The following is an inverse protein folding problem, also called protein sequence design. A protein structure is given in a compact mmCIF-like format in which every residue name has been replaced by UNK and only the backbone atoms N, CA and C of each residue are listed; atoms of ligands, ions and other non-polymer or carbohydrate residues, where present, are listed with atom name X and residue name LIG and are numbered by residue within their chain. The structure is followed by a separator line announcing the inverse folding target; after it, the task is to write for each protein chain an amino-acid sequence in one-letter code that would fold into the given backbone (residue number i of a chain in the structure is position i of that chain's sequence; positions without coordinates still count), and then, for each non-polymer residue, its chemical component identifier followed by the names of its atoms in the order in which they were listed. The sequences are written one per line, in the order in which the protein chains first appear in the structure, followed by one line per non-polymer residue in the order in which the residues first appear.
data_IF_195585297507
#
_entry.id   IF_195585297507
#
_cell.length_a   1.000
_cell.length_b   1.000
_cell.length_c   1.000
_cell.angle_alpha   90.00
_cell.angle_beta   90.00
_cell.angle_gamma   90.00
#
_symmetry.space_group_name_H-M   'P 1'
#
loop_
_entity.id
_entity.type
_entity.pdbx_description
1 polymer ?
#
# COMPACT_ATOMS: atom_id res chain seq x y z
N UNK A 1 -1.00 -24.61 -17.87
CA UNK A 1 -0.43 -25.08 -17.21
C UNK A 1 0.67 -24.09 -16.93
N UNK A 2 1.46 -23.95 -18.14
CA UNK A 2 2.69 -22.86 -17.97
C UNK A 2 2.68 -22.02 -18.21
N UNK A 3 1.28 -20.80 -18.34
CA UNK A 3 1.13 -19.61 -17.99
C UNK A 3 0.60 -19.18 -17.06
N UNK A 4 0.24 -19.91 -15.77
CA UNK A 4 0.25 -19.70 -14.40
C UNK A 4 1.22 -19.97 -13.99
N UNK A 5 2.83 -21.17 -14.47
CA UNK A 5 3.71 -21.05 -13.25
C UNK A 5 4.33 -19.88 -13.76
N UNK A 6 4.10 -19.22 -15.19
CA UNK A 6 5.17 -17.91 -15.55
C UNK A 6 4.34 -16.67 -14.15
N UNK A 7 3.45 -17.07 -14.21
CA UNK A 7 2.96 -15.77 -13.34
C UNK A 7 2.88 -15.73 -12.04
N UNK A 8 3.06 -17.23 -11.53
CA UNK A 8 3.43 -17.25 -10.16
C UNK A 8 5.07 -17.12 -9.72
N UNK A 9 5.86 -17.27 -10.31
CA UNK A 9 7.23 -16.94 -10.64
C UNK A 9 7.67 -15.33 -10.65
N UNK A 10 6.71 -14.67 -11.80
CA UNK A 10 6.68 -13.29 -11.73
C UNK A 10 6.59 -12.46 -10.46
N UNK A 11 5.72 -13.36 -9.56
CA UNK A 11 5.76 -12.22 -8.39
C UNK A 11 6.41 -13.57 -6.89
N UNK A 12 7.06 -14.58 -7.43
CA UNK A 12 8.50 -14.69 -6.91
C UNK A 12 9.21 -15.94 -7.11
N UNK A 13 9.92 -15.05 -7.69
CA UNK A 13 11.28 -15.67 -8.89
C UNK A 13 12.02 -16.82 -8.05
N UNK A 14 12.10 -16.93 -6.60
CA UNK A 14 13.09 -18.11 -5.83
C UNK A 14 12.50 -18.82 -5.88
N UNK A 15 10.64 -19.34 -5.65
CA UNK A 15 10.06 -20.65 -5.74
C UNK A 15 10.89 -21.42 -6.75
N UNK A 16 11.07 -22.83 -6.70
CA UNK A 16 11.90 -24.02 -7.24
C UNK A 16 10.17 -24.91 -8.11
N UNK A 17 10.73 -25.36 -8.69
CA UNK A 17 9.68 -26.00 -9.63
C UNK A 17 8.68 -27.14 -8.61
N UNK A 18 9.46 -27.68 -7.25
CA UNK A 18 8.79 -28.00 -6.24
C UNK A 18 8.10 -27.59 -5.42
N UNK A 19 8.29 -26.35 -5.33
CA UNK A 19 7.37 -25.61 -4.38
C UNK A 19 6.26 -24.84 -5.08
N UNK A 20 6.36 -24.60 -6.50
CA UNK A 20 5.63 -24.33 -7.37
C UNK A 20 4.33 -25.28 -7.94
N UNK A 21 4.65 -26.45 -7.80
CA UNK A 21 4.29 -27.88 -7.71
C UNK A 21 3.60 -28.34 -6.38
N UNK A 22 4.16 -27.95 -5.05
CA UNK A 22 3.36 -28.15 -3.81
C UNK A 22 2.22 -26.59 -3.66
N UNK A 23 1.96 -25.81 -4.18
CA UNK A 23 1.78 -24.48 -4.20
C UNK A 23 0.76 -24.66 -4.90
N UNK A 24 1.12 -25.22 -6.20
CA UNK A 24 -0.40 -25.51 -7.37
C UNK A 24 -1.15 -26.66 -6.79
N UNK A 25 -0.82 -27.70 -6.09
CA UNK A 25 -0.93 -28.77 -5.17
C UNK A 25 -2.07 -27.88 -4.31
N UNK A 26 -1.56 -27.21 -3.35
CA UNK A 26 -2.11 -26.82 -1.97
C UNK A 26 -3.84 -26.09 -2.02
N UNK A 27 -3.52 -25.23 -3.26
CA UNK A 27 -4.13 -24.07 -3.85
C UNK A 27 -5.51 -24.67 -5.05
N UNK A 28 -5.30 -26.16 -5.11
CA UNK A 28 -6.06 -27.08 -6.06
C UNK A 28 -7.61 -26.66 -5.39
N UNK A 29 -8.67 -26.60 -6.08
CA UNK A 29 -9.86 -26.98 -5.31
C UNK A 29 -10.10 -28.39 -6.08
N UNK A 30 -10.61 -29.03 -5.05
CA UNK A 30 -11.03 -30.33 -5.75
C UNK A 30 -12.86 -30.44 -6.58
N UNK A 31 -12.67 -31.30 -7.22
CA UNK A 31 -13.74 -31.41 -8.49
C UNK A 31 -14.51 -32.38 -8.31
N UNK A 32 -15.70 -32.82 -8.09
CA UNK A 32 -16.18 -34.17 -8.09
C UNK A 32 -16.23 -34.83 -6.99
N UNK A 33 -15.53 -36.45 -7.15
CA UNK A 33 -15.54 -37.16 -6.46
C UNK A 33 -14.32 -38.35 -6.08
N UNK A 34 -14.06 -38.68 -4.89
CA UNK A 34 -12.72 -39.77 -5.01
C UNK A 34 -11.45 -39.30 -4.67
N UNK A 35 -11.70 -38.39 -3.77
CA UNK A 35 -10.41 -37.90 -3.15
C UNK A 35 -10.04 -38.28 -1.52
N UNK A 36 -9.05 -38.78 -1.65
CA UNK A 36 -8.33 -39.85 -0.58
C UNK A 36 -8.11 -38.46 0.45
N UNK A 37 -7.89 -39.40 1.87
CA UNK A 37 -7.04 -38.47 2.54
C UNK A 37 -6.01 -37.39 2.61
N UNK A 38 -4.85 -37.86 1.59
CA UNK A 38 -4.30 -36.90 1.43
C UNK A 38 -4.16 -35.85 -0.02
N UNK A 39 -5.75 -36.03 -0.31
CA UNK A 39 -6.46 -34.99 -1.17
C UNK A 39 -6.05 -35.18 -2.22
N UNK A 40 -5.84 -36.30 -2.73
CA UNK A 40 -5.49 -36.98 -4.28
C UNK A 40 -6.73 -37.77 -4.79
N UNK A 41 -7.33 -37.80 -5.92
CA UNK A 41 -8.04 -38.38 -6.63
C UNK A 41 -7.84 -39.02 -7.75
N UNK A 42 -7.80 -40.33 -8.05
CA UNK A 42 -7.57 -41.09 -9.49
C UNK A 42 -7.77 -40.75 -10.51
N UNK A 43 -8.57 -39.40 -10.80
CA UNK A 43 -8.98 -39.33 -11.78
C UNK A 43 -8.77 -37.75 -12.34
N UNK A 44 -8.81 -37.00 -10.96
CA UNK A 44 -8.51 -35.28 -11.06
C UNK A 44 -7.08 -34.82 -10.53
N UNK A 45 -6.61 -35.88 -10.17
CA UNK A 45 -5.45 -35.64 -8.94
C UNK A 45 -5.93 -35.02 -7.90
N UNK A 46 -4.58 -33.39 -8.10
CA UNK A 46 -5.04 -32.63 -6.64
C UNK A 46 -6.52 -32.00 -7.11
N UNK A 47 -7.14 -31.69 -8.11
CA UNK A 47 -8.28 -30.78 -8.85
C UNK A 47 -7.80 -29.70 -9.80
N UNK A 48 -9.30 -28.87 -9.87
CA UNK A 48 -8.47 -28.10 -10.61
C UNK A 48 -7.69 -27.00 -9.82
N UNK A 49 -7.01 -26.53 -10.44
CA UNK A 49 -5.98 -25.09 -10.62
C UNK A 49 -6.69 -24.15 -10.37
N UNK A 50 -6.54 -22.89 -8.88
CA UNK A 50 -7.14 -21.67 -8.63
C UNK A 50 -5.95 -21.23 -9.06
N UNK A 51 -5.60 -20.25 -10.11
CA UNK A 51 -4.64 -19.51 -10.15
C UNK A 51 -4.78 -18.25 -9.72
N UNK A 52 -5.78 -17.73 -9.06
CA UNK A 52 -5.52 -16.36 -7.91
C UNK A 52 -4.90 -17.36 -6.87
N UNK A 53 -5.90 -18.21 -5.86
CA UNK A 53 -5.07 -18.67 -4.93
C UNK A 53 -3.68 -19.02 -4.87
N UNK A 54 -3.24 -19.17 -5.88
CA UNK A 54 -1.70 -20.10 -6.20
C UNK A 54 -1.02 -18.50 -6.21
N UNK A 55 -1.04 -17.45 -6.59
CA UNK A 55 -0.71 -16.11 -6.75
C UNK A 55 -0.70 -15.32 -5.88
N UNK A 56 -1.63 -15.49 -4.82
CA UNK A 56 -1.72 -15.22 -3.24
C UNK A 56 -1.03 -15.89 -2.66
N UNK A 57 -0.97 -17.03 -2.81
CA UNK A 57 0.04 -18.05 -1.87
C UNK A 57 1.20 -17.59 -2.13
N UNK A 58 1.86 -17.40 -3.42
CA UNK A 58 3.22 -16.72 -4.23
C UNK A 58 3.38 -16.07 -3.25
N UNK A 59 2.74 -14.83 -3.28
CA UNK A 59 2.92 -13.81 -3.05
C UNK A 59 3.54 -13.32 -1.46
N UNK A 60 2.84 -14.48 -0.57
CA UNK A 60 2.71 -14.55 0.92
C UNK A 60 4.07 -15.32 0.76
N UNK A 61 4.64 -16.30 0.03
CA UNK A 61 5.80 -16.56 0.26
C UNK A 61 6.91 -16.00 -0.67
N UNK A 62 6.67 -14.76 -1.23
CA UNK A 62 7.59 -13.45 -2.01
C UNK A 62 8.56 -13.66 -0.35
N UNK A 63 10.05 -13.53 -1.01
CA UNK A 63 10.77 -13.26 -0.18
C UNK A 63 10.74 -11.49 -0.08
N UNK A 64 10.24 -11.03 1.20
CA UNK A 64 10.68 -9.49 1.55
C UNK A 64 11.88 -9.40 1.27
N UNK A 65 12.17 -8.51 0.43
CA UNK A 65 13.71 -8.52 -0.56
C UNK A 65 14.73 -8.83 1.24
N UNK A 66 15.68 -9.34 0.19
CA UNK A 66 16.54 -9.91 1.09
C UNK A 66 17.44 -8.43 2.27
N UNK A 67 17.25 -8.70 3.43
CA UNK A 67 17.87 -7.87 4.13
C UNK A 67 19.78 -7.98 3.83
N UNK A 68 19.50 -6.87 3.01
CA UNK A 68 20.96 -5.98 2.46
C UNK A 68 20.72 -5.55 0.77
N UNK A 69 19.57 -5.81 0.98
CA UNK A 69 19.30 -4.98 -0.70
C UNK A 69 18.72 -3.80 -0.66
N UNK A 70 18.99 -2.65 -0.57
CA UNK A 70 18.43 -1.00 -0.57
C UNK A 70 16.79 -0.85 -1.09
N UNK A 71 15.70 -0.47 -0.54
CA UNK A 71 14.44 -0.86 -0.64
C UNK A 71 13.84 0.78 -0.44
N UNK A 72 12.45 0.79 -0.86
CA UNK A 72 11.51 2.05 -1.02
C UNK A 72 9.71 1.36 -1.19
N UNK A 73 9.58 1.37 0.62
CA UNK A 73 8.41 1.05 0.49
C UNK A 73 7.16 2.42 1.23
N UNK A 74 5.97 2.49 0.17
CA UNK A 74 5.16 3.53 0.49
C UNK A 74 3.75 3.17 0.94
N UNK A 75 2.63 4.04 1.24
CA UNK A 75 1.53 3.50 1.61
C UNK A 75 0.94 3.29 0.99
N UNK A 76 -0.18 1.88 0.85
CA UNK A 76 -0.90 1.67 -0.43
C UNK A 76 -1.92 2.61 -0.86
N UNK A 77 -2.07 3.55 0.05
CA UNK A 77 -3.47 4.78 -0.57
C UNK A 77 -3.00 6.06 -0.10
N UNK A 78 -3.05 7.17 -0.21
CA UNK A 78 -3.16 8.50 0.29
C UNK A 78 -3.85 9.48 -0.17
N UNK A 79 -4.63 10.10 1.10
CA UNK A 79 -6.05 10.73 0.57
C UNK A 79 -5.28 12.29 -0.12
N UNK A 80 -6.10 12.25 -1.40
CA UNK A 80 -6.40 13.67 -2.22
C UNK A 80 -5.88 15.17 -1.01
N UNK A 81 -6.43 14.82 -0.13
CA UNK A 81 -6.60 16.27 0.89
C UNK A 81 -5.89 15.99 1.74
N UNK A 82 -5.41 15.20 1.82
CA UNK A 82 -4.50 14.58 3.58
C UNK A 82 -2.95 14.98 3.17
N UNK A 83 -2.27 14.34 4.51
CA UNK A 83 -0.78 15.04 4.44
C UNK A 83 -0.14 14.04 2.92
N UNK A 84 0.87 14.43 2.56
CA UNK A 84 1.82 13.79 1.67
C UNK A 84 2.29 12.49 2.17
N UNK A 85 2.49 11.56 1.95
CA UNK A 85 2.58 10.26 1.78
C UNK A 85 4.17 10.36 2.27
N UNK A 86 4.43 9.19 3.47
CA UNK A 86 5.65 8.81 3.61
C UNK A 86 6.43 8.08 2.83
N UNK A 87 7.78 7.88 2.69
CA UNK A 87 7.92 6.34 1.84
C UNK A 87 9.20 6.02 3.55
N UNK A 88 8.95 4.66 3.87
CA UNK A 88 9.90 3.83 4.18
C UNK A 88 11.53 3.48 3.58
N UNK A 89 12.39 4.36 3.51
CA UNK A 89 13.94 3.55 2.88
C UNK A 89 14.70 2.29 3.96
N UNK A 90 15.11 1.44 3.32
CA UNK A 90 15.82 0.47 3.56
C UNK A 90 17.22 0.75 3.07
N UNK A 91 17.88 1.23 3.87
CA UNK A 91 19.19 0.96 3.25
C UNK A 91 20.90 0.47 3.68
N UNK A 92 19.64 -0.92 4.49
CA UNK A 92 20.82 -1.82 4.34
C UNK A 92 21.32 -2.55 2.85
N UNK A 93 22.46 -2.06 3.28
CA UNK A 93 23.55 -3.13 2.22
C UNK A 93 25.40 -3.71 3.10
N UNK A 94 25.60 -4.56 2.06
CA UNK A 94 27.01 -4.89 2.63
C UNK A 94 28.04 -4.32 3.11
N UNK A 95 28.17 -3.42 3.48
CA UNK A 95 29.17 -2.90 4.54
C UNK A 95 29.51 -0.96 3.84
N UNK A 96 28.66 -0.54 2.85
CA UNK A 96 28.62 0.60 2.31
C UNK A 96 27.23 1.35 2.86
N UNK A 97 27.72 2.64 3.35
CA UNK A 97 26.98 3.96 3.25
C UNK A 97 26.20 4.21 2.64
N UNK A 98 25.01 3.77 1.97
CA UNK A 98 24.36 4.96 1.14
C UNK A 98 23.42 5.61 0.85
N UNK A 99 22.93 6.31 0.33
CA UNK A 99 22.67 7.74 0.40
C UNK A 99 21.40 7.60 -0.73
N UNK A 100 20.30 8.44 -1.23
CA UNK A 100 19.25 8.07 -2.09
C UNK A 100 18.90 9.80 -2.87
N UNK A 101 18.24 9.42 -3.59
CA UNK A 101 16.79 10.16 -4.16
C UNK A 101 16.05 9.53 -4.73
N UNK A 102 14.80 10.03 -4.35
CA UNK A 102 13.47 9.75 -4.80
C UNK A 102 13.01 10.61 -5.65
N UNK A 103 12.51 9.39 -6.54
CA UNK A 103 11.59 9.70 -7.86
C UNK A 103 9.80 9.29 -7.83
N UNK A 104 9.39 10.29 -7.94
CA UNK A 104 8.14 10.07 -8.67
C UNK A 104 6.74 10.54 -9.83
N UNK A 105 5.78 10.04 -9.97
CA UNK A 105 5.52 10.22 -11.38
C UNK A 105 3.94 9.69 -11.70
N UNK A 106 3.17 10.18 -12.19
CA UNK A 106 1.88 10.52 -12.10
C UNK A 106 1.68 8.98 -13.78
N UNK A 107 2.50 8.39 -14.07
CA UNK A 107 2.65 7.34 -15.28
C UNK A 107 3.69 6.30 -15.03
N UNK A 108 3.70 5.40 -14.75
CA UNK A 108 5.37 4.60 -14.66
C UNK A 108 6.54 4.53 -16.20
N UNK A 109 5.62 5.09 -16.76
CA UNK A 109 6.38 5.06 -18.25
C UNK A 109 7.17 6.40 -18.17
N UNK A 110 7.11 7.14 -17.63
CA UNK A 110 7.76 8.39 -17.33
C UNK A 110 9.55 7.77 -16.54
N UNK A 111 9.31 6.86 -15.97
CA UNK A 111 10.80 6.55 -15.12
C UNK A 111 11.79 5.87 -16.35
N UNK A 112 10.77 5.55 -17.92
CA UNK A 112 11.95 5.60 -18.99
C UNK A 112 12.24 6.82 -19.24
N UNK A 113 13.23 7.52 -18.99
CA UNK A 113 13.77 8.74 -19.20
C UNK A 113 14.13 8.83 -20.64
N UNK A 114 15.34 7.99 -21.61
CA UNK A 114 15.24 8.06 -22.62
C UNK A 114 13.78 8.41 -23.78
N UNK A 115 13.04 7.52 -23.69
CA UNK A 115 11.73 7.49 -24.12
C UNK A 115 10.63 8.87 -24.07
N UNK A 116 10.69 9.09 -22.57
CA UNK A 116 9.73 9.91 -21.78
C UNK A 116 10.07 11.19 -21.64
N UNK A 117 11.40 11.69 -21.82
CA UNK A 117 11.85 12.98 -21.41
C UNK A 117 10.87 14.14 -21.85
N UNK A 118 10.24 13.94 -22.78
CA UNK A 118 9.77 15.77 -23.13
C UNK A 118 8.32 15.51 -22.20
N UNK A 119 7.65 14.23 -21.63
CA UNK A 119 6.65 14.16 -21.15
C UNK A 119 6.47 14.45 -19.43
N UNK A 120 8.07 14.35 -18.72
CA UNK A 120 8.44 14.73 -17.54
C UNK A 120 8.43 16.14 -17.44
N UNK A 121 7.55 16.72 -17.26
CA UNK A 121 6.78 17.82 -16.59
C UNK A 121 6.60 18.15 -14.71
N UNK A 122 6.99 19.03 -14.34
CA UNK A 122 6.59 19.50 -13.07
C UNK A 122 5.59 18.75 -12.49
N UNK A 123 4.15 18.62 -13.27
CA UNK A 123 2.69 18.32 -12.92
C UNK A 123 2.77 16.57 -13.16
N UNK A 124 3.50 16.00 -13.95
CA UNK A 124 3.56 14.36 -14.11
C UNK A 124 4.85 13.40 -13.27
N UNK A 125 6.36 14.42 -12.81
CA UNK A 125 6.94 13.66 -13.10
C UNK A 125 8.11 14.62 -11.76
N UNK A 126 8.71 14.35 -10.45
CA UNK A 126 9.28 14.43 -9.47
C UNK A 126 10.41 14.20 -9.28
N UNK A 127 11.81 14.85 -8.96
CA UNK A 127 13.33 13.78 -8.60
C UNK A 127 13.31 14.63 -7.64
N UNK A 128 14.18 14.37 -6.11
CA UNK A 128 14.71 15.09 -5.02
C UNK A 128 15.74 15.11 -5.63
N UNK A 129 16.83 14.81 -5.89
CA UNK A 129 17.77 15.27 -6.67
C UNK A 129 17.87 16.81 -7.11
N UNK A 130 16.91 17.29 -7.60
CA UNK A 130 16.99 18.49 -8.58
C UNK A 130 16.38 19.20 -7.29
N UNK A 131 16.15 18.86 -6.16
CA UNK A 131 16.17 19.86 -4.84
C UNK A 131 17.39 20.36 -3.94
N UNK A 132 18.12 19.09 -3.65
CA UNK A 132 19.32 18.79 -2.83
C UNK A 132 19.81 17.91 -2.94
N UNK A 133 20.78 17.70 -2.30
CA UNK A 133 21.61 16.42 -2.36
C UNK A 133 21.04 15.29 -1.75
N UNK A 134 21.92 14.09 -2.31
CA UNK A 134 20.97 12.66 -1.77
C UNK A 134 20.91 12.85 -0.03
N UNK A 135 19.92 11.55 0.04
CA UNK A 135 19.46 12.13 1.39
C UNK A 135 19.90 10.40 1.70
N UNK A 136 20.09 10.12 3.32
CA UNK A 136 20.14 9.05 3.96
C UNK A 136 19.47 8.90 5.12
N UNK A 137 18.34 9.60 5.11
CA UNK A 137 16.84 9.28 6.36
C UNK A 137 16.08 8.80 6.07
N UNK A 138 16.05 7.15 6.97
CA UNK A 138 15.04 5.62 6.82
C UNK A 138 13.50 6.54 6.34
N UNK A 139 13.09 7.65 7.09
CA UNK A 139 11.90 7.79 6.50
C UNK A 139 12.18 9.26 5.39
N UNK A 140 11.34 9.29 4.22
CA UNK A 140 11.18 10.57 3.23
C UNK A 140 9.63 10.70 2.97
N UNK A 141 9.48 12.35 3.03
CA UNK A 141 8.12 12.57 2.64
C UNK A 141 8.06 13.40 1.94
N UNK A 142 7.15 12.68 1.02
CA UNK A 142 6.99 13.74 -0.59
C UNK A 142 6.71 15.45 0.04
N UNK A 143 7.19 16.77 -0.48
CA UNK A 143 6.86 18.08 -0.32
C UNK A 143 6.05 18.12 -0.54
N UNK A 144 5.01 18.82 0.41
CA UNK A 144 3.89 19.84 0.08
C UNK A 144 3.45 20.32 -1.47
N UNK A 145 4.34 21.00 -1.72
CA UNK A 145 4.00 21.17 -3.34
C UNK A 145 4.43 20.38 -4.28
N UNK A 146 5.07 19.42 -4.04
CA UNK A 146 4.96 18.21 -5.03
C UNK A 146 4.05 17.14 -4.90
N UNK A 147 3.03 17.00 -3.93
CA UNK A 147 2.23 16.57 -3.46
C UNK A 147 1.10 17.15 -3.64
N UNK A 148 0.92 18.53 -3.78
CA UNK A 148 -0.61 19.22 -4.24
C UNK A 148 -0.56 19.12 -6.40
N UNK A 149 0.64 19.29 -6.59
CA UNK A 149 1.06 19.19 -8.11
C UNK A 149 0.55 17.45 -8.82
N UNK A 150 1.21 16.62 -7.95
CA UNK A 150 1.34 15.39 -8.71
C UNK A 150 -0.06 14.41 -8.29
N UNK A 151 -0.26 14.75 -6.69
CA UNK A 151 -1.88 14.33 -6.39
C UNK A 151 -3.03 14.56 -7.02
N UNK A 152 -3.08 14.88 -7.79
CA UNK A 152 -4.32 15.12 -9.11
C UNK A 152 -4.19 14.38 -9.52
N UNK A 153 -3.26 13.06 -10.18
CA UNK A 153 -4.14 11.74 -10.88
C UNK A 153 -4.47 10.83 -9.65
N UNK A 154 -5.12 9.56 -10.17
CA UNK A 154 -5.73 8.57 -9.61
C UNK A 154 -4.51 7.67 -8.74
N UNK A 155 -3.15 7.53 -9.35
CA UNK A 155 -2.11 7.31 -8.40
C UNK A 155 -0.67 7.90 -8.38
N UNK A 156 0.33 7.39 -7.74
CA UNK A 156 1.46 8.38 -7.69
C UNK A 156 2.55 6.72 -7.38
N UNK A 157 2.78 6.84 -8.80
CA UNK A 157 4.30 5.85 -9.28
C UNK A 157 5.47 6.38 -8.31
N UNK A 158 6.44 5.52 -7.51
CA UNK A 158 7.72 5.95 -6.84
C UNK A 158 9.05 4.96 -6.98
N UNK A 159 10.29 5.74 -7.28
CA UNK A 159 10.99 4.78 -7.19
C UNK A 159 12.05 5.57 -6.18
N UNK A 160 13.35 4.49 -5.87
CA UNK A 160 14.42 5.17 -5.09
C UNK A 160 15.56 4.90 -6.12
N UNK A 161 16.42 5.81 -6.23
CA UNK A 161 18.00 5.87 -6.97
C UNK A 161 18.76 6.08 -5.36
N UNK A 162 19.81 5.02 -5.43
CA UNK A 162 20.87 4.70 -4.24
C UNK A 162 22.01 4.75 -5.25
N UNK A 163 22.59 5.39 -4.81
CA UNK A 163 24.36 5.39 -4.08
C UNK A 163 24.89 5.73 -3.22
N UNK A 164 26.26 5.14 -3.24
CA UNK A 164 27.32 4.96 -2.25
C UNK A 164 28.41 6.30 -1.97
N UNK A 165 28.01 7.79 -2.80
CA UNK A 165 28.31 8.98 -2.33
C UNK A 165 27.38 9.69 -2.19
N UNK A 166 27.38 10.82 -1.45
CA UNK A 166 26.28 11.80 -0.89
C UNK A 166 25.87 12.92 -2.06
N UNK A 167 26.68 13.03 -3.32
CA UNK A 167 27.01 14.10 -3.75
C UNK A 167 27.05 13.34 -5.37
N UNK A 168 27.22 12.34 -5.55
CA UNK A 168 27.93 12.09 -7.16
C UNK A 168 27.10 10.31 -7.25
N UNK A 169 26.63 10.46 -8.30
CA UNK A 169 26.44 8.97 -8.69
C UNK A 169 27.22 7.63 -9.09
N UNK A 170 27.73 7.76 -7.70
CA UNK A 170 28.33 6.26 -8.16
C UNK A 170 27.75 5.24 -6.94
N UNK A 171 28.07 4.33 -8.09
CA UNK A 171 27.86 2.89 -7.74
C UNK A 171 26.35 2.80 -7.91
N UNK A 172 25.70 3.87 -9.07
CA UNK A 172 24.18 4.10 -8.67
C UNK A 172 23.48 3.10 -9.31
N UNK A 173 22.36 3.00 -8.76
CA UNK A 173 21.61 1.41 -9.11
C UNK A 173 19.65 2.25 -8.56
N UNK A 174 18.65 1.58 -8.96
CA UNK A 174 17.74 1.89 -8.85
C UNK A 174 16.85 0.87 -7.92
N UNK A 175 15.63 1.12 -7.21
CA UNK A 175 14.86 0.46 -7.01
C UNK A 175 14.06 -0.15 -7.55
N UNK A 176 13.66 0.35 -8.95
CA UNK A 176 13.23 -0.27 -9.98
C UNK A 176 13.45 0.44 -10.94
N UNK A 177 14.47 -0.56 -11.84
CA UNK A 177 15.07 0.36 -12.99
C UNK A 177 14.33 0.61 -13.86
N UNK A 178 15.02 0.99 -15.33
CA UNK A 178 13.76 1.93 -16.24
C UNK A 178 13.56 0.84 -17.13
N UNK A 179 13.95 -0.30 -17.21
CA UNK A 179 13.48 -1.53 -18.34
C UNK A 179 12.52 -2.36 -17.61
N UNK A 180 12.25 -1.88 -15.94
CA UNK A 180 11.23 -2.62 -15.17
C UNK A 180 10.32 -1.55 -14.77
N UNK A 181 10.09 -0.75 -15.09
CA UNK A 181 8.70 0.66 -15.01
C UNK A 181 7.36 0.32 -14.64
N UNK A 182 7.16 -1.16 -15.79
CA UNK A 182 5.20 -1.61 -15.48
C UNK A 182 5.55 -2.30 -14.11
N UNK A 183 6.78 -2.57 -12.91
CA UNK A 183 6.75 -2.97 -12.00
C UNK A 183 6.98 -2.00 -10.65
N UNK A 184 6.97 -0.84 -11.16
CA UNK A 184 7.05 0.18 -10.00
C UNK A 184 5.61 0.40 -9.32
N UNK A 185 6.43 0.24 -7.59
CA UNK A 185 5.33 0.62 -6.86
C UNK A 185 3.97 1.42 -6.92
N UNK A 186 3.37 1.99 -6.52
CA UNK A 186 2.23 2.95 -6.76
C UNK A 186 1.81 2.96 -4.97
N UNK A 187 1.09 4.42 -4.95
CA UNK A 187 0.64 4.99 -4.21
C UNK A 187 -1.10 5.09 -4.57
N UNK A 188 -1.68 4.67 -4.21
CA UNK A 188 -3.35 4.82 -4.82
C UNK A 188 -3.88 5.93 -4.00
N UNK A 189 -4.45 7.23 -4.89
CA UNK A 189 -4.51 8.93 -4.62
C UNK A 189 -6.30 8.61 -4.43
N UNK A 190 -7.28 8.34 -3.22
CA UNK A 190 -8.37 8.32 -2.99
C UNK A 190 -9.02 9.71 -2.65
N UNK A 191 -10.26 9.93 -3.36
CA UNK A 191 -11.26 10.90 -2.47
C UNK A 191 -11.14 10.09 -1.29
N UNK A 192 -11.43 11.11 -0.30
CA UNK A 192 -11.64 10.84 1.30
C UNK A 192 -12.92 10.46 1.60
N UNK A 193 -13.69 9.91 0.42
CA UNK A 193 -14.87 9.67 0.63
C UNK A 193 -15.54 8.18 0.40
N UNK A 194 -14.21 7.16 -0.37
CA UNK A 194 -13.90 5.96 -0.70
C UNK A 194 -13.77 4.77 0.17
N UNK A 195 -13.62 5.53 1.78
CA UNK A 195 -13.40 4.53 2.49
C UNK A 195 -14.67 3.89 3.42
N UNK A 196 -15.35 4.51 2.71
CA UNK A 196 -17.05 3.93 3.80
C UNK A 196 -17.69 2.75 2.98
N UNK A 197 -16.94 2.08 2.42
CA UNK A 197 -17.86 0.86 1.83
C UNK A 197 -17.63 -0.42 2.49
N UNK A 198 -18.46 -0.09 3.86
CA UNK A 198 -18.99 -1.02 4.68
C UNK A 198 -20.34 -1.47 3.70
N UNK A 199 -20.84 -3.18 4.10
CA UNK A 199 -21.45 -3.88 3.18
C UNK A 199 -22.51 -2.54 3.56
N UNK A 200 -23.58 -2.19 2.42
CA UNK A 200 -25.02 -1.56 2.00
C UNK A 200 -25.60 -2.72 2.94
N UNK A 201 -26.02 -2.63 4.26
CA UNK A 201 -27.32 -3.57 4.55
C UNK A 201 -28.77 -3.21 4.16
N UNK A 202 -28.95 -3.67 2.75
CA UNK A 202 -30.48 -3.77 1.97
C UNK A 202 -31.49 -3.37 2.89
N UNK A 203 -32.48 -2.71 2.82
CA UNK A 203 -33.83 -2.54 3.03
C UNK A 203 -34.28 -4.24 3.38
N UNK A 204 -35.12 -4.20 4.38
CA UNK A 204 -36.07 -3.54 4.44
C UNK A 204 -37.05 -4.83 5.57
N UNK A 205 -38.49 -4.10 5.89
CA UNK A 205 -39.58 -2.99 6.48
C UNK A 205 -39.46 -2.55 7.29
N UNK A 206 -40.19 -1.13 7.60
CA UNK A 206 -40.82 -0.61 8.78
C UNK A 206 -42.15 -1.27 9.30
N UNK A 207 -42.55 -1.80 10.28
CA UNK A 207 -43.86 -2.14 10.91
C UNK A 207 -44.33 -0.73 11.40
N UNK A 208 -45.57 -0.43 10.60
CA UNK A 208 -46.64 0.91 11.37
C UNK A 208 -47.65 -0.21 12.46
N UNK A 209 -47.73 1.19 13.10
CA UNK A 209 -48.78 1.31 14.05
C UNK A 209 -48.36 1.10 15.45
N UNK A 210 -48.43 1.93 16.73
CA UNK A 210 -49.72 3.30 16.77
C UNK A 210 -49.07 3.49 18.09
N UNK A 211 -49.84 4.33 18.99
CA UNK A 211 -50.31 5.55 19.05
C UNK A 211 -49.39 6.32 19.80
N UNK A 212 -49.65 7.75 19.33
CA UNK A 212 -49.44 8.99 20.43
C UNK A 212 -49.93 9.27 21.35
N UNK A 213 -49.64 9.63 23.12
CA UNK A 213 -50.60 9.90 24.01
C UNK A 213 -49.96 11.69 24.29
N UNK A 214 -51.04 12.24 24.07
CA UNK A 214 -50.58 14.14 24.17
C UNK A 214 -50.22 14.57 25.82
N UNK A 215 -49.44 15.42 25.61
CA UNK A 215 -49.05 16.58 26.29
C UNK A 215 -49.49 16.65 28.25
N UNK A 216 -48.65 17.19 28.61
CA UNK A 216 -48.96 18.14 29.59
C UNK A 216 -47.87 18.95 30.41
N UNK A 217 -47.89 19.96 30.17
CA UNK A 217 -47.08 20.81 31.30
C UNK A 217 -47.69 21.72 31.77
N UNK A 218 -47.10 22.99 32.66
CA UNK A 218 -45.69 23.22 33.52
C UNK A 218 -45.92 23.12 35.05
N UNK A 219 -44.68 23.38 35.76
CA UNK A 219 -44.64 24.31 37.03
C UNK A 219 -43.06 24.45 37.11
N UNK A 220 -43.04 25.96 36.99
CA UNK A 220 -41.77 27.15 37.28
C UNK A 220 -42.03 26.82 38.89
N UNK A 221 -40.62 27.00 39.49
CA UNK A 221 -40.45 27.52 40.86
C UNK A 221 -38.85 28.28 40.68
N UNK A 222 -39.06 29.19 40.83
CA UNK A 222 -38.05 29.93 41.16
C UNK A 222 -36.80 30.13 42.37
N UNK A 223 -35.20 30.71 42.02
CA UNK A 223 -34.58 31.26 43.61
C UNK A 223 -34.10 30.42 44.30
N UNK A 224 -32.67 30.80 44.92
CA UNK A 224 -31.73 31.35 45.04
C UNK A 224 -30.65 31.25 45.36
N UNK A 225 -29.64 32.34 45.54
CA UNK A 225 -28.09 31.82 45.83
C UNK A 225 -26.87 30.80 46.18
N UNK A 226 -25.93 31.21 45.97
CA UNK A 226 -24.85 32.07 45.51
C UNK A 226 -23.80 31.63 46.95
N UNK A 227 -22.64 31.60 46.24
CA UNK A 227 -21.10 31.43 47.27
C UNK A 227 -20.87 30.65 47.82
N UNK A 228 -19.75 30.15 47.62
CA UNK A 228 -18.07 30.33 47.54
C UNK A 228 -17.27 29.47 46.69
N UNK A 229 -15.96 29.60 46.31
CA UNK A 229 -15.13 28.91 46.21
C UNK A 229 -13.83 28.78 46.94
N UNK A 230 -13.48 27.19 47.46
CA UNK A 230 -12.61 27.16 47.85
C UNK A 230 -12.46 25.53 48.31
N UNK A 231 -11.41 24.49 47.65
CA UNK A 231 -10.97 24.00 48.43
C UNK A 231 -9.71 22.74 47.46
N UNK A 232 -8.98 22.95 47.72
CA UNK A 232 -7.72 21.80 47.94
C UNK A 232 -7.56 20.86 46.64
N UNK A 233 -6.65 20.86 45.88
CA UNK A 233 -4.88 20.32 46.20
C UNK A 233 -4.93 18.92 46.06
N UNK A 234 -4.19 18.70 46.10
CA UNK A 234 -3.92 16.55 46.42
C UNK A 234 -4.36 15.96 44.67
N UNK A 235 -3.62 14.63 44.03
CA UNK A 235 -2.29 14.64 44.27
C UNK A 235 -1.80 13.93 43.08
N UNK A 236 -0.36 14.42 42.60
CA UNK A 236 0.49 13.83 41.50
C UNK A 236 -0.14 12.41 41.71
N UNK A 237 0.28 11.42 40.56
CA UNK A 237 0.97 10.40 40.00
C UNK A 237 1.27 10.51 38.31
#
# INVERSE_FOLDING_TARGET
MAGIVALVLSVNPELTATDVRGLLRDTAREVGSGYGPDGHSPEYGYGQVDAYAAVQAAQRQAPTLPAGTPSITGPASADRSGPPPVFALDLASDGDELYYAVEAATDPQLFQRQAHQADRTPDTFYASWQDSSFLSSADYRLPDQVRQRLGQADALYYRAWFSTSPTQWQGAFASTEDAAFLQTPEVAVTSGADTAGAPATRDAPQTRDAPQVRDVPPAVRTAARSVDPDEQVWCRW
#
